data_IF_641324290041
#
_entry.id   IF_641324290041
#
_cell.length_a   1.000
_cell.length_b   1.000
_cell.length_c   1.000
_cell.angle_alpha   90.00
_cell.angle_beta   90.00
_cell.angle_gamma   90.00
#
_symmetry.space_group_name_H-M   'P 1'
#
loop_
_entity.id
_entity.type
_entity.pdbx_description
1 polymer ?
#
# COMPACT_ATOMS: atom_id res chain seq x y z
N UNK A 1 27.65 -11.25 -4.97
CA UNK A 1 26.84 -10.30 -5.75
C UNK A 1 27.02 -9.30 -4.52
N UNK A 2 27.23 -7.88 -4.77
CA UNK A 2 27.25 -6.31 -4.35
C UNK A 2 25.82 -6.16 -3.58
N UNK A 3 24.86 -6.40 -2.82
CA UNK A 3 23.88 -6.47 -2.45
C UNK A 3 23.48 -4.54 -2.55
N UNK A 4 23.15 -3.68 -3.56
CA UNK A 4 23.09 -2.47 -3.56
C UNK A 4 21.73 -1.78 -2.85
N UNK A 5 21.66 -1.86 -1.52
CA UNK A 5 20.60 -1.61 -0.80
C UNK A 5 19.73 -0.38 -1.90
N UNK A 6 20.12 0.21 -2.46
CA UNK A 6 19.29 1.37 -3.18
C UNK A 6 18.89 1.67 -4.63
N UNK A 7 19.19 0.26 -5.17
CA UNK A 7 18.58 -0.39 -6.51
C UNK A 7 17.50 -1.08 -6.16
N UNK A 8 16.94 -0.78 -6.99
CA UNK A 8 15.28 -1.25 -7.42
C UNK A 8 15.41 -2.11 -8.86
N UNK A 9 14.26 -3.10 -8.62
CA UNK A 9 14.53 -4.71 -9.57
C UNK A 9 13.72 -3.82 -10.73
N UNK A 10 12.48 -3.14 -10.36
CA UNK A 10 11.50 -2.30 -11.94
C UNK A 10 12.62 -2.22 -12.81
N UNK A 11 11.98 -2.28 -13.90
CA UNK A 11 12.34 -2.04 -15.21
C UNK A 11 11.89 -0.68 -15.84
N UNK A 12 12.22 0.36 -15.44
CA UNK A 12 11.71 1.71 -15.99
C UNK A 12 11.11 2.28 -17.38
N UNK A 13 11.16 0.90 -17.89
CA UNK A 13 10.78 1.17 -19.94
C UNK A 13 9.62 0.37 -20.34
N UNK A 14 8.73 0.76 -21.12
CA UNK A 14 7.63 0.52 -21.32
C UNK A 14 8.01 -0.92 -22.41
N UNK A 15 7.55 -1.94 -22.54
CA UNK A 15 7.51 -3.11 -23.05
C UNK A 15 7.95 -2.64 -24.40
N UNK A 16 6.97 -1.97 -25.72
CA UNK A 16 7.37 -1.48 -26.56
C UNK A 16 7.86 -0.47 -27.22
N UNK A 17 8.46 0.17 -26.20
CA UNK A 17 9.74 1.02 -26.18
C UNK A 17 11.04 0.60 -26.55
N UNK A 18 11.14 -0.14 -25.65
CA UNK A 18 12.01 -1.26 -25.35
C UNK A 18 12.44 -2.21 -26.23
N UNK A 19 11.43 -2.70 -26.95
CA UNK A 19 11.69 -4.01 -27.65
C UNK A 19 12.00 -2.93 -29.40
N UNK A 20 11.77 -1.12 -29.55
CA UNK A 20 11.59 -0.55 -30.56
C UNK A 20 13.00 -0.29 -30.70
N UNK A 21 13.82 -0.03 -29.23
CA UNK A 21 15.20 0.47 -28.87
C UNK A 21 16.19 -0.41 -29.47
N UNK A 22 15.95 -1.61 -29.08
CA UNK A 22 16.53 -2.74 -29.22
C UNK A 22 16.35 -3.44 -30.74
N UNK A 23 15.91 -3.34 -31.44
CA UNK A 23 15.42 -3.55 -32.60
C UNK A 23 16.37 -2.77 -33.61
N UNK A 24 16.57 -1.25 -32.83
CA UNK A 24 16.99 -0.20 -33.81
C UNK A 24 18.70 -0.08 -33.03
N UNK A 25 19.54 -1.24 -32.26
CA UNK A 25 20.57 -1.06 -31.37
C UNK A 25 21.53 -1.81 -32.48
N UNK A 26 22.68 -1.91 -32.05
CA UNK A 26 24.11 -2.36 -32.38
C UNK A 26 24.09 -3.89 -32.72
N UNK A 27 23.51 -4.20 -30.90
CA UNK A 27 22.57 -5.71 -30.88
C UNK A 27 22.16 -6.39 -31.91
N UNK A 28 20.85 -5.78 -32.89
CA UNK A 28 20.07 -6.36 -34.03
C UNK A 28 20.84 -5.71 -35.29
N UNK A 29 21.69 -6.36 -35.93
CA UNK A 29 22.10 -6.27 -37.32
C UNK A 29 20.99 -5.64 -38.56
N UNK A 30 20.76 -4.86 -39.09
CA UNK A 30 19.47 -4.45 -39.69
C UNK A 30 18.73 -5.81 -40.58
N UNK A 31 18.98 -7.05 -40.88
CA UNK A 31 19.00 -8.15 -41.55
C UNK A 31 18.14 -8.78 -40.20
N UNK A 32 18.45 -9.01 -39.27
CA UNK A 32 17.31 -9.53 -38.69
C UNK A 32 16.24 -9.31 -37.63
N UNK A 33 16.44 -7.97 -38.06
CA UNK A 33 15.41 -7.29 -37.52
C UNK A 33 13.63 -7.97 -37.66
N UNK A 34 13.46 -8.38 -38.51
CA UNK A 34 12.40 -8.95 -38.84
C UNK A 34 12.06 -10.38 -38.07
N UNK A 35 13.45 -10.75 -37.93
CA UNK A 35 13.55 -12.19 -36.84
C UNK A 35 13.69 -12.04 -35.64
N UNK A 36 13.81 -10.99 -34.89
CA UNK A 36 13.92 -10.47 -34.11
C UNK A 36 12.51 -9.88 -33.14
N UNK A 37 11.73 -9.16 -34.08
CA UNK A 37 10.45 -8.74 -33.96
C UNK A 37 9.72 -10.23 -33.69
N UNK A 38 10.12 -10.61 -34.76
CA UNK A 38 8.85 -12.70 -34.25
C UNK A 38 9.72 -12.90 -32.95
N UNK A 39 10.67 -12.85 -32.87
CA UNK A 39 11.21 -13.79 -31.35
C UNK A 39 10.49 -12.95 -30.60
N UNK A 40 10.29 -11.66 -30.03
CA UNK A 40 9.75 -10.77 -29.27
C UNK A 40 8.11 -10.89 -29.10
N UNK A 41 7.66 -11.29 -30.15
CA UNK A 41 5.94 -11.02 -30.36
C UNK A 41 6.12 -12.68 -29.74
N UNK A 42 6.56 -14.03 -30.09
CA UNK A 42 5.66 -15.05 -30.05
C UNK A 42 6.66 -15.55 -27.94
N UNK A 43 7.71 -14.75 -28.02
CA UNK A 43 7.79 -14.83 -26.75
C UNK A 43 7.03 -14.14 -25.39
N UNK A 44 6.62 -12.97 -25.83
CA UNK A 44 4.98 -12.28 -25.35
C UNK A 44 3.99 -12.73 -25.60
N UNK A 45 3.79 -14.10 -26.26
CA UNK A 45 2.87 -14.64 -26.48
C UNK A 45 2.99 -16.08 -25.49
N UNK A 46 3.98 -16.75 -25.61
CA UNK A 46 3.92 -17.99 -24.35
C UNK A 46 3.49 -16.81 -23.11
N UNK A 47 4.38 -15.90 -22.55
CA UNK A 47 4.32 -15.49 -21.42
C UNK A 47 2.95 -15.06 -20.87
N UNK A 48 2.42 -14.46 -21.62
CA UNK A 48 0.80 -14.17 -21.49
C UNK A 48 0.17 -15.17 -21.32
N UNK A 49 0.37 -16.30 -22.18
CA UNK A 49 -0.35 -17.56 -21.75
C UNK A 49 -0.42 -18.48 -20.20
N UNK A 50 1.10 -18.10 -20.11
CA UNK A 50 1.70 -18.40 -18.90
C UNK A 50 1.15 -17.98 -17.67
N UNK A 51 0.99 -16.57 -18.03
CA UNK A 51 0.16 -15.70 -16.57
C UNK A 51 -1.43 -15.63 -17.02
N UNK A 52 -2.05 -16.05 -17.98
CA UNK A 52 -3.34 -16.71 -17.46
C UNK A 52 -3.61 -17.62 -16.49
N UNK A 53 -3.12 -18.43 -16.22
CA UNK A 53 -2.92 -19.68 -15.30
C UNK A 53 -2.70 -18.85 -13.90
N UNK A 54 -2.24 -18.30 -13.45
CA UNK A 54 -2.19 -17.51 -13.11
C UNK A 54 -3.48 -16.61 -12.40
N UNK A 55 -3.68 -16.09 -13.61
CA UNK A 55 -5.04 -14.89 -13.14
C UNK A 55 -6.04 -15.96 -12.89
N UNK A 56 -6.46 -17.48 -13.40
CA UNK A 56 -7.93 -17.83 -12.79
C UNK A 56 -7.28 -18.63 -11.38
N UNK A 57 -5.87 -19.00 -10.99
CA UNK A 57 -6.32 -19.71 -10.35
C UNK A 57 -6.12 -18.37 -8.75
N UNK A 58 -5.63 -17.28 -9.23
CA UNK A 58 -6.23 -16.30 -8.25
C UNK A 58 -7.73 -15.71 -8.01
N UNK A 59 -8.46 -15.57 -9.55
CA UNK A 59 -9.81 -15.50 -9.10
C UNK A 59 -10.63 -16.85 -8.83
N UNK A 60 -10.17 -17.83 -9.06
CA UNK A 60 -11.04 -19.22 -8.42
C UNK A 60 -10.82 -19.55 -6.56
N UNK A 61 -9.22 -18.71 -6.27
CA UNK A 61 -8.94 -19.04 -5.06
C UNK A 61 -9.77 -17.58 -4.21
N UNK A 62 -9.90 -16.67 -4.50
CA UNK A 62 -10.50 -15.38 -3.99
C UNK A 62 -11.69 -15.74 -4.01
N UNK A 63 -12.69 -16.41 -5.05
CA UNK A 63 -14.21 -16.44 -4.65
C UNK A 63 -14.74 -16.44 -3.57
N UNK A 64 -14.36 -17.67 -2.45
CA UNK A 64 -14.86 -17.86 -0.87
C UNK A 64 -14.81 -16.37 -0.59
N UNK A 65 -14.17 -15.49 -0.44
CA UNK A 65 -13.48 -14.19 0.28
C UNK A 65 -14.14 -13.01 -0.55
N UNK A 66 -14.38 -12.40 -1.88
CA UNK A 66 -14.43 -11.70 -2.47
C UNK A 66 -16.36 -11.21 -1.88
N UNK A 67 -16.16 -9.89 -1.28
CA UNK A 67 -17.06 -9.10 -1.13
C UNK A 67 -18.20 -8.49 -2.47
N UNK A 68 -17.57 -8.54 -3.56
CA UNK A 68 -18.50 -8.17 -4.47
C UNK A 68 -18.77 -9.22 -5.21
N UNK A 69 -18.81 -10.02 -4.86
CA UNK A 69 -19.58 -11.55 -5.85
C UNK A 69 -20.65 -11.57 -6.55
N UNK A 70 -20.49 -11.04 -7.48
CA UNK A 70 -21.73 -11.04 -8.12
C UNK A 70 -22.39 -12.28 -9.09
N UNK A 71 -21.04 -13.07 -8.75
CA UNK A 71 -22.19 -14.70 -9.45
C UNK A 71 -23.21 -15.02 -8.44
N UNK A 72 -24.41 -15.60 -8.52
CA UNK A 72 -24.98 -17.11 -7.37
C UNK A 72 -23.93 -17.84 -7.42
N UNK A 73 -23.09 -18.37 -6.17
CA UNK A 73 -22.60 -19.60 -5.79
C UNK A 73 -23.33 -20.26 -5.03
N UNK A 74 -24.07 -21.67 -5.18
CA UNK A 74 -24.88 -22.44 -4.56
C UNK A 74 -23.89 -23.33 -3.96
N UNK A 75 -22.72 -23.43 -3.86
CA UNK A 75 -21.26 -23.61 -3.31
C UNK A 75 -20.98 -22.80 -2.21
N UNK A 76 -21.43 -23.91 -0.84
CA UNK A 76 -20.82 -23.73 0.63
C UNK A 76 -19.10 -24.28 0.69
N UNK A 77 -18.25 -23.54 0.98
CA UNK A 77 -17.65 -24.11 1.23
C UNK A 77 -17.17 -24.36 2.55
N UNK A 78 -16.47 -25.23 3.07
CA UNK A 78 -15.96 -26.17 4.38
C UNK A 78 -15.10 -25.15 4.73
N UNK A 79 -14.52 -25.06 6.51
CA UNK A 79 -13.49 -24.48 6.60
C UNK A 79 -12.41 -24.56 6.06
N UNK A 80 -12.04 -25.94 6.13
CA UNK A 80 -10.70 -26.69 5.64
C UNK A 80 -10.39 -26.31 4.06
N UNK A 81 -11.90 -25.89 3.20
CA UNK A 81 -11.61 -25.74 1.85
C UNK A 81 -11.13 -24.58 1.32
N UNK A 82 -12.21 -23.56 2.58
CA UNK A 82 -11.86 -21.58 2.49
C UNK A 82 -9.86 -21.76 3.13
N UNK A 83 -9.45 -22.21 4.17
CA UNK A 83 -8.56 -22.37 4.39
C UNK A 83 -7.15 -22.40 3.31
N UNK A 84 -7.63 -23.48 2.59
CA UNK A 84 -6.89 -24.25 0.94
C UNK A 84 -7.06 -23.31 0.60
N UNK A 85 -7.81 -22.75 -0.54
CA UNK A 85 -8.20 -21.07 -1.07
C UNK A 85 -7.43 -19.99 -0.57
N UNK A 86 -7.31 -19.74 0.79
CA UNK A 86 -6.39 -18.85 1.15
C UNK A 86 -5.44 -18.88 1.24
N UNK A 87 -4.80 -20.55 1.34
CA UNK A 87 -3.10 -20.20 1.50
C UNK A 87 -2.71 -20.46 -0.19
N UNK A 88 -3.43 -20.69 -0.55
CA UNK A 88 -2.81 -20.86 -2.39
C UNK A 88 -3.45 -19.47 -3.06
N UNK A 89 -4.23 -18.97 -2.58
CA UNK A 89 -4.67 -17.22 -3.06
C UNK A 89 -3.42 -16.31 -2.74
N UNK A 90 -3.18 -16.30 -1.15
CA UNK A 90 -1.80 -15.70 -0.21
C UNK A 90 -0.56 -15.78 -1.09
N UNK A 91 -0.39 -17.26 -1.47
CA UNK A 91 1.36 -17.89 -2.39
C UNK A 91 1.01 -17.32 -3.70
N UNK A 92 0.08 -17.74 -4.85
CA UNK A 92 0.02 -16.96 -6.05
C UNK A 92 0.07 -15.36 -6.05
N UNK A 93 -0.45 -14.94 -5.21
CA UNK A 93 -0.55 -13.16 -4.82
C UNK A 93 0.36 -12.84 -5.04
N UNK A 94 1.67 -13.28 -3.59
CA UNK A 94 2.91 -13.20 -3.25
C UNK A 94 3.71 -13.34 -4.66
N UNK A 95 3.48 -14.20 -5.78
CA UNK A 95 4.35 -15.18 -6.31
C UNK A 95 4.43 -14.06 -7.33
N UNK A 96 3.08 -13.48 -7.91
CA UNK A 96 2.80 -12.43 -9.17
C UNK A 96 3.44 -11.26 -8.65
N UNK A 97 3.41 -10.94 -7.21
CA UNK A 97 4.17 -9.32 -7.04
C UNK A 97 5.70 -9.62 -7.19
N UNK A 98 6.19 -10.82 -6.75
CA UNK A 98 7.47 -10.62 -7.16
C UNK A 98 7.98 -11.05 -8.53
N UNK A 99 7.48 -11.54 -9.17
CA UNK A 99 7.33 -11.34 -10.32
C UNK A 99 7.21 -10.06 -11.45
N UNK A 100 6.51 -9.45 -10.44
CA UNK A 100 6.55 -7.71 -10.82
C UNK A 100 7.24 -6.82 -10.10
N UNK A 101 8.41 -7.72 -9.62
CA UNK A 101 9.25 -6.84 -9.14
C UNK A 101 9.15 -5.39 -7.81
N UNK A 102 8.07 -6.38 -6.80
CA UNK A 102 7.37 -5.54 -6.13
C UNK A 102 8.13 -6.37 -4.54
N UNK A 103 8.71 -5.30 -3.34
CA UNK A 103 9.15 -5.97 -2.03
C UNK A 103 8.27 -5.95 -1.64
N UNK A 104 8.09 -7.21 -0.43
CA UNK A 104 7.27 -7.38 0.41
C UNK A 104 7.59 -6.61 2.12
N UNK A 105 6.62 -5.45 2.42
CA UNK A 105 6.55 -4.57 3.90
C UNK A 105 6.38 -5.44 4.61
N UNK A 106 7.57 -5.44 5.62
CA UNK A 106 7.05 -6.60 6.94
C UNK A 106 6.42 -5.55 7.44
N UNK A 107 5.80 -6.20 8.96
CA UNK A 107 5.52 -5.84 10.02
C UNK A 107 6.37 -4.70 10.59
N UNK A 108 7.69 -5.15 10.36
CA UNK A 108 8.58 -4.43 11.53
C UNK A 108 8.90 -3.12 10.43
N UNK A 109 8.55 -3.47 9.56
CA UNK A 109 9.11 -1.88 8.31
C UNK A 109 7.67 -0.99 8.42
N UNK A 110 6.20 -1.65 8.79
CA UNK A 110 5.24 -1.06 9.03
C UNK A 110 5.36 0.07 10.15
N UNK A 111 5.51 -1.07 11.48
CA UNK A 111 6.06 -0.23 12.72
C UNK A 111 6.93 0.81 12.45
N UNK A 112 8.30 0.32 12.01
CA UNK A 112 9.14 1.82 11.65
C UNK A 112 8.57 2.26 10.96
N UNK A 113 7.78 2.48 9.60
CA UNK A 113 7.33 3.42 8.88
C UNK A 113 6.18 4.46 9.99
N UNK A 114 5.24 3.82 10.73
CA UNK A 114 4.39 4.39 11.71
C UNK A 114 5.43 5.30 13.05
N UNK A 115 6.57 4.91 13.04
CA UNK A 115 7.29 5.74 13.95
C UNK A 115 7.76 6.74 13.61
N UNK A 116 8.29 7.04 11.87
CA UNK A 116 8.63 8.51 11.56
C UNK A 116 7.61 9.28 11.28
N UNK A 117 8.31 10.45 10.91
CA UNK A 117 7.50 11.51 10.73
C UNK A 117 6.70 11.61 9.44
N UNK A 118 4.67 11.20 9.75
CA UNK A 118 4.26 11.38 8.96
C UNK A 118 3.86 12.64 8.00
N UNK A 119 3.81 12.67 6.91
CA UNK A 119 3.56 13.99 6.52
C UNK A 119 2.16 14.35 6.57
N UNK A 120 1.26 13.96 7.27
CA UNK A 120 0.15 14.18 7.81
C UNK A 120 0.42 14.76 9.07
N UNK A 121 -0.13 15.88 9.19
CA UNK A 121 0.22 16.52 10.73
C UNK A 121 -0.14 15.66 11.87
N UNK A 122 -1.03 14.50 11.55
CA UNK A 122 -1.92 13.66 12.55
C UNK A 122 -1.82 12.16 12.20
N UNK A 123 -1.86 11.68 13.92
CA UNK A 123 -1.54 10.45 14.04
C UNK A 123 -2.17 9.18 13.60
N UNK A 124 -2.80 8.18 12.96
CA UNK A 124 -3.06 6.93 12.28
C UNK A 124 -3.17 6.26 13.17
N UNK A 125 -4.33 5.50 13.83
CA UNK A 125 -3.76 4.12 14.77
C UNK A 125 -5.21 3.20 13.39
N UNK A 126 -4.53 2.33 13.53
CA UNK A 126 -4.84 1.02 13.05
C UNK A 126 -4.83 -0.51 13.78
N UNK A 127 -6.21 -0.87 13.84
CA UNK A 127 -6.38 -1.98 14.84
C UNK A 127 -5.38 -3.08 13.91
N UNK A 128 -4.59 -4.18 14.17
CA UNK A 128 -4.30 -4.97 13.55
C UNK A 128 -5.07 -6.13 14.04
N UNK A 129 -5.64 -6.91 15.02
CA UNK A 129 -6.27 -7.77 15.67
C UNK A 129 -7.95 -7.63 15.05
N UNK A 130 -7.97 -7.01 14.19
CA UNK A 130 -9.25 -6.85 13.35
C UNK A 130 -9.05 -8.00 12.13
N UNK A 131 -7.85 -8.20 11.86
CA UNK A 131 -7.42 -8.90 10.32
C UNK A 131 -6.87 -10.15 11.16
N UNK A 132 -7.44 -11.18 10.36
CA UNK A 132 -6.73 -12.53 10.10
C UNK A 132 -5.14 -12.94 9.65
N UNK A 133 -5.30 -12.11 8.72
CA UNK A 133 -3.97 -12.36 7.59
C UNK A 133 -3.91 -11.06 6.84
N UNK A 134 -2.66 -10.58 6.37
CA UNK A 134 -2.25 -9.50 5.41
C UNK A 134 -1.04 -9.47 4.78
N UNK A 135 -1.36 -9.29 3.77
CA UNK A 135 0.12 -8.98 2.99
C UNK A 135 0.16 -7.48 2.10
N UNK A 136 1.48 -6.81 2.67
CA UNK A 136 1.65 -5.38 2.21
C UNK A 136 2.87 -5.36 1.03
N UNK A 137 2.58 -4.97 0.47
CA UNK A 137 3.68 -4.71 -1.07
C UNK A 137 3.91 -3.09 -1.94
N UNK A 138 5.29 -3.15 -1.71
CA UNK A 138 5.93 -1.52 -2.26
C UNK A 138 6.85 -2.21 -3.65
N UNK A 139 6.28 -1.16 -4.66
CA UNK A 139 7.50 -1.15 -6.14
C UNK A 139 7.67 0.25 -6.76
N UNK A 140 9.13 0.06 -6.22
CA UNK A 140 9.68 1.52 -6.81
C UNK A 140 9.44 2.36 -5.72
N UNK A 141 10.77 3.22 -5.92
CA UNK A 141 10.87 4.09 -4.40
C UNK A 141 11.52 5.36 -5.17
N UNK A 142 10.80 6.79 -4.93
CA UNK A 142 11.39 8.07 -5.22
C UNK A 142 11.26 8.56 -4.64
N UNK A 143 12.36 9.60 -4.36
CA UNK A 143 12.64 11.02 -3.32
C UNK A 143 12.05 12.46 -3.95
N UNK A 144 11.44 12.77 -2.42
CA UNK A 144 10.39 13.52 -3.45
C UNK A 144 10.71 15.20 -1.84
N UNK A 145 11.22 15.63 -2.76
CA UNK A 145 11.62 16.88 -1.83
C UNK A 145 10.04 17.47 -1.57
N UNK A 146 9.27 17.84 -0.41
CA UNK A 146 7.98 18.73 -0.38
C UNK A 146 8.51 19.96 0.78
N UNK A 147 7.83 21.13 0.06
CA UNK A 147 8.08 22.29 1.22
C UNK A 147 6.89 22.39 2.28
N UNK A 148 7.23 22.29 3.41
CA UNK A 148 6.28 22.16 5.04
C UNK A 148 6.38 23.47 5.50
N UNK A 149 5.15 24.56 5.50
CA UNK A 149 5.73 25.74 6.85
C UNK A 149 5.56 24.88 8.14
N UNK A 150 6.95 25.21 8.61
CA UNK A 150 7.44 25.21 10.13
C UNK A 150 6.74 25.37 11.13
N UNK A 151 6.43 27.12 10.36
CA UNK A 151 5.68 28.27 11.34
C UNK A 151 5.65 29.24 10.55
N UNK A 152 4.62 29.81 11.09
CA UNK A 152 3.83 30.98 10.16
C UNK A 152 4.19 31.52 8.58
N UNK A 153 5.79 31.99 9.04
CA UNK A 153 6.73 32.57 7.38
C UNK A 153 7.81 31.68 7.52
N UNK A 154 7.89 30.15 8.09
CA UNK A 154 9.58 29.55 7.70
C UNK A 154 9.02 28.26 7.12
N UNK A 155 9.93 27.60 6.09
CA UNK A 155 9.29 26.71 5.15
C UNK A 155 10.93 26.00 5.31
N UNK A 156 10.42 24.95 5.42
CA UNK A 156 11.27 23.71 5.50
C UNK A 156 11.59 22.57 4.40
N UNK A 157 12.15 22.62 3.69
CA UNK A 157 12.30 21.58 2.65
C UNK A 157 12.50 20.08 3.34
N UNK A 158 11.48 19.29 3.45
CA UNK A 158 11.67 17.62 4.16
C UNK A 158 11.96 16.83 2.28
N UNK A 159 12.88 15.95 2.62
CA UNK A 159 12.80 15.10 1.73
C UNK A 159 12.25 13.45 1.71
N UNK A 160 11.02 13.03 1.50
CA UNK A 160 10.36 12.14 1.77
C UNK A 160 10.71 10.82 0.43
N UNK A 161 10.63 9.99 1.22
CA UNK A 161 10.40 8.65 0.41
C UNK A 161 9.08 7.97 0.15
N UNK A 162 8.54 7.86 -1.11
CA UNK A 162 7.86 7.76 -1.57
C UNK A 162 7.39 5.95 -2.30
N UNK A 163 6.83 5.17 -2.09
CA UNK A 163 6.71 4.29 -3.15
C UNK A 163 5.46 4.50 -4.27
N UNK A 164 6.33 4.31 -5.54
CA UNK A 164 5.40 4.16 -6.58
C UNK A 164 4.09 3.31 -6.32
N UNK A 165 4.48 2.31 -6.19
CA UNK A 165 3.28 1.46 -6.55
C UNK A 165 2.95 1.01 -4.73
N UNK A 166 1.64 0.10 -4.33
CA UNK A 166 1.71 -0.26 -2.97
C UNK A 166 0.61 -1.31 -3.78
N UNK A 167 0.78 -2.49 -3.44
CA UNK A 167 -0.55 -3.70 -3.29
C UNK A 167 -0.30 -4.00 -2.14
N UNK A 168 -1.72 -4.61 -1.50
CA UNK A 168 -2.06 -5.11 -0.41
C UNK A 168 -3.44 -5.61 -0.06
N UNK A 169 -3.67 -6.65 0.19
CA UNK A 169 -4.47 -7.95 0.19
C UNK A 169 -4.75 -8.04 2.30
N UNK A 170 -6.20 -7.89 2.42
CA UNK A 170 -6.06 -8.42 3.87
C UNK A 170 -7.70 -8.93 3.89
N UNK A 171 -7.50 -10.33 4.97
CA UNK A 171 -8.52 -10.92 5.13
C UNK A 171 -8.89 -10.62 6.75
N UNK A 172 -10.34 -9.74 6.54
CA UNK A 172 -10.87 -9.91 7.83
C UNK A 172 -11.47 -10.85 8.80
N UNK A 173 -11.22 -10.56 10.16
CA UNK A 173 -11.68 -11.88 10.84
C UNK A 173 -13.21 -12.25 11.05
N UNK A 174 -13.96 -13.51 11.34
CA UNK A 174 -14.99 -14.16 11.21
C UNK A 174 -15.81 -13.16 11.88
N UNK A 175 -17.59 -13.34 11.62
CA UNK A 175 -18.70 -12.32 12.28
C UNK A 175 -18.39 -12.75 13.75
N UNK A 176 -18.34 -13.64 14.27
CA UNK A 176 -17.95 -14.03 15.92
C UNK A 176 -16.89 -13.49 16.58
N UNK A 177 -15.69 -12.73 15.94
CA UNK A 177 -14.55 -12.08 16.98
C UNK A 177 -15.22 -10.96 16.80
N UNK A 178 -16.23 -10.33 15.50
CA UNK A 178 -17.13 -8.88 15.81
C UNK A 178 -17.92 -8.51 16.36
N UNK A 179 -18.92 -9.75 17.02
CA UNK A 179 -19.85 -9.69 17.98
C UNK A 179 -19.05 -9.93 19.28
N UNK A 180 -18.12 -10.44 19.68
CA UNK A 180 -17.97 -10.84 20.83
C UNK A 180 -17.54 -9.30 21.28
N UNK A 181 -16.71 -8.08 20.08
CA UNK A 181 -16.19 -7.17 20.64
C UNK A 181 -17.57 -6.20 20.45
N UNK A 182 -18.87 -6.31 20.36
CA UNK A 182 -19.83 -5.20 20.51
C UNK A 182 -19.81 -4.69 19.37
N UNK A 183 -18.72 -4.70 18.59
CA UNK A 183 -19.21 -3.73 16.79
C UNK A 183 -19.92 -4.43 16.09
N UNK A 184 -21.28 -3.31 15.80
CA UNK A 184 -22.38 -3.62 15.18
C UNK A 184 -22.70 -2.76 13.88
N UNK A 185 -21.87 -1.56 13.37
CA UNK A 185 -21.55 -1.08 12.51
C UNK A 185 -20.49 -1.44 11.70
N UNK A 186 -20.53 -2.59 11.40
CA UNK A 186 -19.41 -2.84 10.21
C UNK A 186 -19.50 -2.03 8.76
N UNK A 187 -18.64 -1.34 8.16
CA UNK A 187 -18.51 -0.74 6.80
C UNK A 187 -18.02 -2.03 5.83
N UNK A 188 -17.84 -3.47 5.86
CA UNK A 188 -17.26 -4.68 5.52
C UNK A 188 -18.09 -5.75 5.90
N UNK A 189 -17.76 -6.65 5.20
CA UNK A 189 -18.81 -8.23 5.53
C UNK A 189 -17.34 -9.09 6.23
N UNK A 190 -17.79 -9.50 7.38
CA UNK A 190 -16.70 -10.37 7.98
C UNK A 190 -16.38 -11.73 7.47
N UNK A 191 -14.76 -11.92 7.32
CA UNK A 191 -14.56 -13.60 6.78
C UNK A 191 -14.31 -13.22 5.20
N UNK A 192 -14.51 -12.10 5.36
CA UNK A 192 -14.36 -11.38 3.55
C UNK A 192 -12.74 -10.80 3.23
N UNK A 193 -11.98 -10.94 2.14
CA UNK A 193 -11.11 -9.80 1.73
C UNK A 193 -11.31 -9.11 1.36
N UNK A 194 -10.04 -7.75 1.47
CA UNK A 194 -10.27 -6.71 0.57
C UNK A 194 -8.80 -6.63 -0.26
N UNK A 195 -8.78 -6.62 -1.78
CA UNK A 195 -7.28 -6.22 -2.08
C UNK A 195 -7.47 -4.61 -2.48
N UNK A 196 -6.43 -4.18 -2.91
CA UNK A 196 -6.21 -2.30 -3.51
C UNK A 196 -4.54 -2.47 -3.86
N UNK A 197 -4.74 -1.64 -4.66
CA UNK A 197 -3.70 -0.84 -5.57
C UNK A 197 -3.45 0.06 -5.31
N UNK A 198 -2.42 1.03 -4.91
CA UNK A 198 -2.33 2.15 -4.65
C UNK A 198 -1.03 2.87 -5.45
N UNK A 199 -0.93 4.31 -5.15
CA UNK A 199 0.18 4.84 -6.00
C UNK A 199 0.80 5.96 -5.43
N UNK A 200 1.63 6.89 -5.65
CA UNK A 200 2.65 7.34 -4.65
C UNK A 200 1.74 7.67 -3.13
N UNK A 201 2.60 6.70 -2.42
CA UNK A 201 2.18 6.26 -0.59
C UNK A 201 3.43 6.66 -0.09
N UNK A 202 3.70 7.64 0.59
CA UNK A 202 4.82 7.91 1.63
C UNK A 202 4.88 7.18 2.30
N UNK A 203 6.50 6.52 2.65
CA UNK A 203 6.83 5.40 3.07
C UNK A 203 6.31 5.30 4.93
N UNK A 204 6.19 6.66 4.80
CA UNK A 204 5.64 6.95 6.67
C UNK A 204 4.46 7.04 6.49
N UNK A 205 3.62 7.03 5.57
CA UNK A 205 2.44 7.09 6.10
C UNK A 205 1.80 5.54 5.74
N UNK A 206 2.16 4.44 4.94
CA UNK A 206 1.61 3.59 5.00
C UNK A 206 -0.06 2.91 5.74
N UNK A 207 0.32 3.65 7.05
CA UNK A 207 -0.94 3.42 8.09
C UNK A 207 -2.90 3.89 7.32
N UNK A 208 -2.35 5.04 6.63
CA UNK A 208 -3.35 5.89 5.64
C UNK A 208 -4.24 4.45 4.69
N UNK A 209 -3.26 3.26 4.10
CA UNK A 209 -4.38 2.54 3.23
C UNK A 209 -4.87 1.80 4.43
N UNK A 210 -5.11 1.20 5.48
CA UNK A 210 -5.92 0.15 6.21
C UNK A 210 -7.10 0.91 6.67
N UNK A 211 -8.03 -0.04 6.32
CA UNK A 211 -9.46 0.29 6.27
C UNK A 211 -9.93 0.49 7.18
N UNK A 212 -9.72 0.09 8.63
CA UNK A 212 -9.53 0.95 9.97
C UNK A 212 -9.24 1.77 10.13
N UNK A 213 -7.91 2.66 10.09
CA UNK A 213 -7.38 3.49 10.31
C UNK A 213 -7.96 4.89 10.43
N UNK A 214 -7.94 4.96 12.20
CA UNK A 214 -8.76 6.03 12.82
C UNK A 214 -7.68 6.98 13.28
N UNK A 215 -8.44 8.27 12.87
CA UNK A 215 -7.70 9.40 13.34
C UNK A 215 -7.18 9.83 15.42
N UNK A 216 -6.28 9.29 15.30
CA UNK A 216 -5.85 9.48 16.68
C UNK A 216 -5.06 10.40 16.80
N UNK A 217 -5.37 11.57 18.51
CA UNK A 217 -4.63 12.67 18.50
C UNK A 217 -3.38 12.37 19.05
N UNK A 218 -2.39 13.02 18.33
CA UNK A 218 -0.85 13.78 19.05
C UNK A 218 -1.16 14.01 20.30
N UNK A 219 -0.15 13.47 20.93
CA UNK A 219 0.08 13.60 22.70
C UNK A 219 -0.07 15.32 22.95
N UNK A 220 0.68 15.86 21.82
CA UNK A 220 0.46 17.62 22.10
C UNK A 220 -0.79 18.29 21.21
N UNK A 221 -1.49 17.64 20.55
CA UNK A 221 -2.72 17.71 20.24
C UNK A 221 -3.66 17.27 21.28
N UNK A 222 -3.45 16.23 22.38
CA UNK A 222 -4.01 15.99 23.32
C UNK A 222 -4.02 17.04 24.23
N UNK A 223 -2.58 17.41 24.58
CA UNK A 223 -1.94 18.29 25.54
C UNK A 223 -2.93 19.66 25.35
N UNK A 224 -2.75 20.06 23.98
CA UNK A 224 -3.65 21.36 23.46
C UNK A 224 -5.28 21.12 23.82
N UNK A 225 -5.82 20.00 23.38
CA UNK A 225 -7.05 19.98 23.99
C UNK A 225 -7.73 19.95 25.28
N UNK A 226 -6.55 18.71 26.18
CA UNK A 226 -6.61 18.89 27.56
C UNK A 226 -6.02 19.83 28.20
N UNK A 227 -5.20 21.18 27.67
CA UNK A 227 -4.24 21.76 28.37
C UNK A 227 -5.26 22.97 28.10
N UNK A 228 -6.26 23.04 28.55
CA UNK A 228 -7.30 24.03 29.28
C UNK A 228 -5.99 24.55 30.72
N UNK A 229 -5.08 24.19 30.59
CA UNK A 229 -4.69 24.64 31.90
C UNK A 229 -3.63 25.51 32.20
N UNK A 230 -3.01 26.33 31.01
CA UNK A 230 -2.58 27.43 31.29
C UNK A 230 -2.73 28.63 30.62
N UNK A 231 -3.48 28.56 29.02
CA UNK A 231 -3.24 29.69 27.94
C UNK A 231 -4.55 30.73 28.15
N UNK A 232 -5.84 30.11 28.47
CA UNK A 232 -6.99 31.02 28.90
C UNK A 232 -8.64 30.62 29.24
N UNK A 233 -8.54 29.46 28.46
CA UNK A 233 -9.38 28.70 29.09
C UNK A 233 -9.72 28.36 30.29
N UNK A 234 -8.42 28.22 31.22
CA UNK A 234 -8.78 28.46 33.00
C UNK A 234 -9.67 29.52 32.90
N UNK A 235 -9.26 30.27 32.55
CA UNK A 235 -9.47 31.97 33.09
C UNK A 235 -11.08 32.17 32.69
N UNK A 236 -11.62 31.38 31.70
CA UNK A 236 -13.15 31.56 31.25
C UNK A 236 -13.91 30.09 32.25
N UNK A 237 -13.49 29.38 32.67
CA UNK A 237 -14.09 28.52 33.57
C UNK A 237 -13.91 28.83 34.98
N UNK A 238 -12.43 29.29 35.35
CA UNK A 238 -12.51 29.83 36.86
C UNK A 238 -13.79 31.19 37.02
N UNK A 239 -13.69 32.19 35.93
CA UNK A 239 -14.79 33.60 35.99
C UNK A 239 -16.07 33.00 36.03
N UNK A 240 -15.85 31.86 35.14
CA UNK A 240 -18.04 31.18 35.21
C UNK A 240 -18.19 30.69 36.41
N UNK A 241 -17.16 29.55 36.90
CA UNK A 241 -17.37 28.73 38.02
C UNK A 241 -18.04 29.92 39.32
N UNK A 242 -17.00 31.08 39.53
CA UNK A 242 -17.07 31.63 40.76
C UNK A 242 -18.87 32.15 40.49
N UNK A 243 -19.09 32.32 39.78
CA UNK A 243 -20.77 32.90 38.65
C UNK A 243 -21.90 32.02 39.68
N UNK A 244 -21.27 30.66 39.45
CA UNK A 244 -22.23 29.08 39.44
C UNK A 244 -22.52 29.08 41.04
N UNK A 245 -20.88 28.91 41.30
CA UNK A 245 -20.67 28.67 42.88
C UNK A 245 -21.72 30.00 43.97
N UNK A 246 -21.31 31.38 43.62
CA UNK A 246 -22.09 32.08 44.38
C UNK A 246 -24.16 31.73 44.10
N UNK A 247 -24.24 31.63 42.83
CA UNK A 247 -25.97 31.21 42.55
C UNK A 247 -26.07 30.32 43.33
N UNK A 248 -25.25 28.75 43.61
CA UNK A 248 -25.70 27.53 44.24
C UNK A 248 -25.75 28.21 45.58
N UNK A 249 -24.92 28.67 45.72
CA UNK A 249 -24.95 29.16 47.57
C UNK A 249 -26.26 29.70 47.68
N UNK A 250 -26.84 30.77 46.90
CA UNK A 250 -28.15 31.39 47.14
C UNK A 250 -29.57 30.54 46.86
N UNK A 251 -29.10 29.68 45.77
CA UNK A 251 -30.36 28.64 45.66
C UNK A 251 -29.86 27.35 47.08
N UNK A 252 -29.29 27.30 47.33
CA UNK A 252 -29.05 26.27 48.88
C UNK A 252 -29.58 27.30 50.58
N UNK A 253 -29.35 28.29 49.59
CA UNK A 253 -29.86 29.31 51.55
C UNK A 253 -31.20 29.70 50.91
N UNK A 254 -31.91 29.52 49.91
CA UNK A 254 -33.48 29.77 49.54
C UNK A 254 -33.77 28.52 50.14
N UNK A 255 -33.66 27.53 49.28
CA UNK A 255 -34.30 25.92 49.81
C UNK A 255 -34.06 25.42 50.97
N UNK A 256 -33.21 25.47 52.07
CA UNK A 256 -32.99 25.81 53.48
C UNK A 256 -34.37 26.62 53.81
N UNK A 257 -34.10 28.06 53.47
CA UNK A 257 -35.17 28.79 54.19
C UNK A 257 -36.90 28.59 53.95
N UNK A 258 -37.00 28.18 52.56
CA UNK A 258 -38.42 27.51 52.20
C UNK A 258 -38.76 26.19 53.11
N UNK A 259 -37.63 25.41 53.46
CA UNK A 259 -38.02 24.00 54.15
C UNK A 259 -38.37 24.55 55.61
N UNK A 260 -37.72 25.22 56.17
CA UNK A 260 -37.32 26.05 57.90
C UNK A 260 -38.68 26.75 57.62
N UNK A 261 -39.49 27.57 56.86
CA UNK A 261 -40.39 28.60 56.92
C UNK A 261 -42.07 27.77 56.67
N UNK A 262 -41.87 26.54 56.28
CA UNK A 262 -43.41 25.87 55.82
C UNK A 262 -43.86 26.10 54.36
N UNK A 263 -42.79 26.61 53.49
CA UNK A 263 -42.70 26.71 51.72
C UNK A 263 -43.30 28.53 51.63
N UNK A 264 -42.92 29.01 52.56
CA UNK A 264 -42.39 30.56 52.34
C UNK A 264 -41.59 30.57 51.54
N UNK A 265 -41.68 31.46 50.41
CA UNK A 265 -40.57 31.60 49.44
C UNK A 265 -40.38 33.40 50.39
N UNK A 266 -39.05 33.29 50.34
CA UNK A 266 -38.59 34.66 51.09
C UNK A 266 -38.01 35.47 49.61
N UNK A 267 -38.72 36.96 49.69
CA UNK A 267 -38.23 37.71 48.83
C UNK A 267 -36.76 37.95 48.07
N UNK A 268 -36.52 38.07 46.87
CA UNK A 268 -35.26 38.16 46.69
C UNK A 268 -34.53 39.76 46.49
N UNK A 269 -33.88 40.11 46.87
CA UNK A 269 -32.80 41.28 47.46
C UNK A 269 -32.15 41.43 45.54
N UNK A 270 -31.69 42.66 45.77
CA UNK A 270 -30.70 42.69 44.53
C UNK A 270 -29.34 42.22 44.71
N UNK A 271 -28.54 41.15 45.77
CA UNK A 271 -27.66 40.76 45.68
C UNK A 271 -28.09 39.16 45.09
N UNK A 272 -28.78 38.37 45.89
CA UNK A 272 -29.82 37.52 44.94
C UNK A 272 -30.42 37.02 44.09
N UNK A 273 -30.64 38.43 43.48
CA UNK A 273 -31.05 38.63 42.03
C UNK A 273 -29.47 38.68 40.83
N UNK A 274 -28.62 39.40 41.70
CA UNK A 274 -27.33 39.44 40.64
C UNK A 274 -26.44 38.10 41.00
N UNK A 275 -26.52 37.11 41.29
CA UNK A 275 -26.06 36.20 41.82
C UNK A 275 -26.65 34.68 41.13
N UNK A 276 -28.10 35.16 40.86
CA UNK A 276 -28.68 33.91 40.04
C UNK A 276 -28.35 34.42 38.67
N UNK A 277 -28.71 35.50 37.76
CA UNK A 277 -27.96 36.39 37.25
C UNK A 277 -26.60 36.01 36.56
N UNK A 278 -25.83 36.06 37.99
CA UNK A 278 -24.34 35.58 37.60
C UNK A 278 -23.90 33.83 37.08
N UNK A 279 -25.02 33.57 37.70
CA UNK A 279 -24.79 31.88 37.85
C UNK A 279 -25.42 31.29 36.69
N UNK A 280 -26.38 31.93 35.53
CA UNK A 280 -27.03 31.73 34.05
C UNK A 280 -26.02 32.16 33.58
N UNK A 281 -25.60 33.04 33.48
CA UNK A 281 -24.18 33.96 32.65
C UNK A 281 -23.27 33.18 32.59
N UNK A 282 -22.58 32.44 33.63
CA UNK A 282 -21.53 31.30 33.94
C UNK A 282 -21.69 29.91 33.11
N UNK A 283 -23.55 29.91 33.14
CA UNK A 283 -23.72 28.55 32.39
C UNK A 283 -24.00 28.63 31.14
N UNK A 284 -24.59 29.69 30.33
CA UNK A 284 -24.32 29.95 29.20
C UNK A 284 -22.77 30.18 28.36
N UNK A 285 -22.09 30.57 29.32
CA UNK A 285 -20.64 30.91 28.90
C UNK A 285 -19.85 29.64 29.24
N UNK A 286 -20.02 29.17 29.79
CA UNK A 286 -18.99 27.56 30.07
C UNK A 286 -19.99 26.70 28.99
N UNK A 287 -21.33 26.64 28.59
CA UNK A 287 -21.99 26.10 27.82
C UNK A 287 -21.44 25.92 26.23
N UNK A 288 -21.23 27.58 26.14
CA UNK A 288 -20.87 28.08 24.82
C UNK A 288 -19.19 28.24 24.18
N UNK A 289 -18.53 27.56 25.67
CA UNK A 289 -16.87 27.56 25.54
C UNK A 289 -17.20 25.76 24.37
N UNK A 290 -17.81 24.89 25.67
CA UNK A 290 -17.94 23.18 25.57
C UNK A 290 -18.40 23.43 23.84
N UNK A 291 -18.90 24.13 23.79
CA UNK A 291 -20.00 23.90 22.51
C UNK A 291 -18.82 23.97 20.99
N UNK A 292 -17.89 24.82 21.28
CA UNK A 292 -16.96 25.86 20.40
C UNK A 292 -16.19 24.39 20.89
N UNK A 293 -15.66 23.93 21.81
CA UNK A 293 -14.53 23.22 21.75
C UNK A 293 -15.05 21.65 21.41
N UNK A 294 -15.97 21.33 21.32
CA UNK A 294 -16.54 20.01 20.17
C UNK A 294 -16.51 20.44 19.50
N UNK A 295 -17.02 21.26 18.41
CA UNK A 295 -17.32 21.78 17.21
C UNK A 295 -15.65 22.15 16.24
N UNK A 296 -14.73 22.31 16.83
CA UNK A 296 -13.90 22.51 16.17
C UNK A 296 -12.82 21.12 16.57
N UNK A 297 -13.24 20.51 17.71
CA UNK A 297 -12.73 18.97 17.01
C UNK A 297 -13.22 18.52 16.35
N UNK A 298 -14.46 18.20 16.06
CA UNK A 298 -15.58 17.44 15.02
C UNK A 298 -14.63 18.23 13.93
N UNK A 299 -15.06 19.27 13.38
CA UNK A 299 -14.68 20.36 12.37
C UNK A 299 -12.97 19.97 11.70
N UNK A 300 -12.16 19.93 13.05
CA UNK A 300 -10.68 19.29 12.66
C UNK A 300 -10.93 17.20 11.81
N UNK A 301 -11.50 16.93 13.21
CA UNK A 301 -11.78 15.67 12.40
C UNK A 301 -12.23 15.23 11.05
N UNK A 302 -13.51 16.25 10.72
CA UNK A 302 -14.25 16.10 9.63
C UNK A 302 -13.45 16.75 8.12
N UNK A 303 -12.58 17.24 8.39
CA UNK A 303 -11.63 18.02 7.53
C UNK A 303 -10.52 17.21 7.06
N UNK A 304 -9.88 15.97 8.28
CA UNK A 304 -9.17 15.40 8.06
C UNK A 304 -9.33 14.06 7.32
N UNK A 305 -10.59 13.42 8.15
CA UNK A 305 -11.23 12.41 6.80
C UNK A 305 -11.51 13.02 5.46
N UNK A 306 -12.02 13.86 5.16
CA UNK A 306 -12.13 14.34 3.96
C UNK A 306 -10.93 14.51 3.25
N UNK A 307 -9.18 14.28 3.73
CA UNK A 307 -8.29 14.81 3.04
C UNK A 307 -8.05 13.89 2.62
N UNK A 308 -7.89 13.02 3.63
CA UNK A 308 -7.86 11.56 3.95
C UNK A 308 -8.47 10.50 2.71
N UNK A 309 -9.43 10.77 2.48
CA UNK A 309 -10.55 10.27 1.47
C UNK A 309 -10.35 10.79 0.24
N UNK A 310 -10.20 12.17 -0.34
CA UNK A 310 -9.59 12.81 -1.30
C UNK A 310 -8.20 11.91 -1.99
N UNK A 311 -7.46 11.77 -0.69
CA UNK A 311 -5.91 11.38 -1.00
C UNK A 311 -5.69 9.94 -1.97
N UNK A 312 -6.49 9.25 -0.98
CA UNK A 312 -6.84 8.10 -1.49
C UNK A 312 -7.60 7.70 -2.66
N UNK A 313 -8.85 8.39 -3.10
CA UNK A 313 -9.00 8.57 -4.39
C UNK A 313 -8.43 8.94 -5.44
N UNK A 314 -7.73 9.64 -4.96
CA UNK A 314 -6.77 10.22 -6.62
C UNK A 314 -5.41 8.73 -6.53
N UNK A 315 -5.09 8.38 -5.58
CA UNK A 315 -4.26 7.29 -5.20
C UNK A 315 -4.33 5.74 -5.28
N UNK A 316 -5.74 5.59 -5.46
CA UNK A 316 -6.18 4.15 -5.62
C UNK A 316 -5.63 4.13 -7.36
N UNK A 317 -5.27 3.03 -7.44
CA UNK A 317 -5.09 2.35 -8.53
C UNK A 317 -6.58 1.10 -9.16
N UNK A 318 -6.59 0.14 -8.25
CA UNK A 318 -7.87 -0.93 -8.61
C UNK A 318 -8.14 -1.10 -7.00
N UNK A 319 -8.93 -2.30 -7.07
CA UNK A 319 -9.90 -2.82 -6.20
C UNK A 319 -10.10 -4.29 -6.54
N UNK A 320 -10.00 -4.75 -5.48
CA UNK A 320 -10.54 -6.27 -5.27
C UNK A 320 -9.87 -7.20 -6.87
N UNK A 321 -11.09 -8.19 -7.15
CA UNK A 321 -10.42 -8.77 -8.47
C UNK A 321 -9.71 -7.95 -9.49
N UNK A 322 -9.69 -6.42 -9.76
CA UNK A 322 -9.06 -5.65 -10.69
C UNK A 322 -7.85 -5.27 -10.72
N UNK A 323 -7.39 -5.76 -9.08
CA UNK A 323 -5.84 -5.52 -8.93
C UNK A 323 -5.22 -6.75 -9.28
N UNK A 324 -5.76 -7.99 -9.48
CA UNK A 324 -4.81 -9.29 -9.70
C UNK A 324 -4.80 -9.39 -11.54
N UNK A 325 -5.26 -8.58 -12.48
CA UNK A 325 -5.37 -7.99 -13.43
C UNK A 325 -4.46 -7.47 -13.87
N UNK A 326 -4.30 -5.85 -12.92
CA UNK A 326 -3.23 -5.28 -12.72
C UNK A 326 -2.36 -5.64 -12.11
N UNK A 327 -1.57 -6.43 -11.67
CA UNK A 327 -0.34 -7.17 -11.17
C UNK A 327 -0.34 -8.23 -11.89
N UNK A 328 -0.75 -8.71 -12.32
CA UNK A 328 -0.42 -9.90 -13.84
C UNK A 328 0.17 -9.31 -15.11
N UNK A 329 -0.68 -8.11 -15.22
CA UNK A 329 -0.04 -7.30 -16.85
C UNK A 329 1.34 -6.50 -16.25
N UNK A 330 1.32 -6.25 -14.79
CA UNK A 330 3.11 -5.68 -14.25
C UNK A 330 3.83 -7.04 -14.37
N UNK A 331 3.29 -8.01 -13.82
CA UNK A 331 4.41 -9.46 -13.99
C UNK A 331 4.71 -9.50 -15.17
N UNK A 332 4.04 -9.56 -16.40
CA UNK A 332 3.61 -10.32 -17.72
C UNK A 332 5.19 -9.35 -18.38
N UNK A 333 4.87 -7.96 -17.98
CA UNK A 333 5.53 -7.00 -18.78
C UNK A 333 7.20 -6.97 -18.21
N UNK A 334 7.42 -7.44 -16.65
CA UNK A 334 8.93 -7.14 -15.96
C UNK A 334 9.80 -8.69 -16.45
N UNK A 335 8.78 -9.59 -17.10
CA UNK A 335 9.07 -11.01 -16.99
C UNK A 335 9.67 -11.30 -18.76
N UNK A 336 9.28 -10.60 -19.32
CA UNK A 336 8.97 -10.24 -20.94
C UNK A 336 10.40 -9.44 -20.87
N UNK A 337 10.59 -8.22 -20.47
CA UNK A 337 12.06 -7.50 -20.12
C UNK A 337 12.87 -7.83 -19.83
N UNK A 338 12.61 -8.83 -18.69
CA UNK A 338 14.15 -9.40 -18.64
C UNK A 338 14.68 -10.71 -19.20
N UNK A 339 13.90 -11.27 -19.79
CA UNK A 339 13.64 -12.35 -20.62
C UNK A 339 14.45 -11.84 -22.24
N UNK A 340 13.86 -11.11 -22.63
CA UNK A 340 14.44 -10.35 -24.17
C UNK A 340 15.64 -9.71 -23.72
N UNK A 341 15.87 -8.87 -22.71
CA UNK A 341 17.25 -8.07 -22.52
C UNK A 341 18.28 -9.49 -22.25
N UNK A 342 18.37 -10.07 -21.18
CA UNK A 342 18.87 -11.29 -20.91
C UNK A 342 19.30 -12.19 -22.38
N UNK A 343 18.48 -12.22 -23.61
CA UNK A 343 18.54 -13.36 -24.34
C UNK A 343 19.81 -12.24 -25.13
N UNK A 344 19.58 -11.39 -25.48
CA UNK A 344 19.74 -10.17 -26.38
C UNK A 344 21.24 -9.75 -25.74
N UNK A 345 21.43 -9.71 -24.89
CA UNK A 345 22.81 -9.32 -24.52
C UNK A 345 23.85 -10.86 -23.89
N UNK A 346 23.19 -11.74 -23.99
CA UNK A 346 23.72 -13.26 -24.37
C UNK A 346 24.36 -13.67 -25.78
N UNK A 347 23.14 -13.38 -26.14
CA UNK A 347 23.44 -13.68 -27.86
C UNK A 347 25.10 -12.32 -28.36
N UNK A 348 24.53 -11.57 -28.04
CA UNK A 348 25.63 -10.60 -28.39
C UNK A 348 26.92 -10.76 -27.79
N UNK A 349 26.94 -11.19 -26.73
CA UNK A 349 28.75 -11.48 -26.25
C UNK A 349 29.37 -12.60 -27.35
N UNK A 350 30.36 -11.91 -27.79
CA UNK A 350 31.28 -12.90 -28.57
C UNK A 350 31.56 -13.66 -27.65
N UNK A 351 31.47 -14.02 -26.43
CA UNK A 351 32.35 -15.82 -25.59
C UNK A 351 31.48 -16.04 -24.70
N UNK A 352 31.60 -16.75 -24.10
CA UNK A 352 30.40 -17.27 -23.01
C UNK A 352 30.59 -16.58 -21.56
N UNK A 353 29.77 -16.09 -20.93
CA UNK A 353 29.76 -15.18 -20.18
C UNK A 353 29.41 -15.69 -18.96
N UNK A 354 29.55 -15.52 -17.71
CA UNK A 354 28.73 -15.62 -16.21
C UNK A 354 27.74 -14.84 -15.80
N UNK A 355 26.70 -15.02 -15.27
CA UNK A 355 25.90 -14.95 -14.93
C UNK A 355 25.39 -13.03 -14.46
N UNK A 356 27.01 -13.23 -13.29
CA UNK A 356 27.12 -12.04 -12.80
C UNK A 356 27.90 -11.02 -13.71
N UNK A 357 28.68 -11.40 -15.09
CA UNK A 357 29.43 -10.27 -16.13
C UNK A 357 27.85 -9.82 -16.99
N UNK A 358 26.48 -11.04 -17.02
CA UNK A 358 25.65 -10.39 -17.70
C UNK A 358 24.88 -9.68 -17.10
N UNK A 359 24.52 -9.89 -15.82
CA UNK A 359 24.28 -8.62 -15.02
C UNK A 359 24.25 -7.53 -14.94
N UNK A 360 25.85 -7.26 -14.50
CA UNK A 360 26.40 -6.07 -14.70
C UNK A 360 26.43 -5.14 -15.96
N UNK A 361 26.89 -6.29 -17.05
CA UNK A 361 26.26 -5.71 -18.59
C UNK A 361 25.40 -5.06 -18.84
N UNK A 362 24.16 -5.57 -18.65
CA UNK A 362 22.68 -4.94 -18.04
C UNK A 362 22.54 -3.91 -17.58
N UNK A 363 23.13 -4.11 -16.29
CA UNK A 363 22.77 -2.59 -15.39
C UNK A 363 23.47 -1.80 -16.07
N UNK A 364 24.92 -1.91 -16.59
CA UNK A 364 25.76 -0.53 -17.05
C UNK A 364 24.71 0.10 -18.19
N UNK A 365 24.13 -0.84 -18.93
CA UNK A 365 23.64 -0.50 -20.42
C UNK A 365 22.59 0.45 -19.80
N UNK A 366 21.53 0.04 -18.47
CA UNK A 366 20.66 0.73 -18.28
C UNK A 366 21.24 2.09 -17.41
N UNK A 367 22.18 2.57 -16.74
CA UNK A 367 22.95 3.46 -15.98
C UNK A 367 23.53 4.43 -17.40
N UNK A 368 23.80 3.91 -18.35
CA UNK A 368 24.74 5.00 -19.48
C UNK A 368 23.19 5.13 -20.58
N UNK A 369 22.25 4.53 -21.05
CA UNK A 369 21.45 4.72 -21.72
C UNK A 369 19.83 5.49 -20.84
N UNK A 370 19.58 5.04 -19.81
CA UNK A 370 18.89 5.69 -19.31
C UNK A 370 18.96 6.55 -18.17
N UNK A 371 20.23 6.74 -17.30
CA UNK A 371 20.40 7.28 -15.87
C UNK A 371 19.79 6.39 -14.71
N UNK A 372 19.42 5.22 -15.04
CA UNK A 372 18.20 4.21 -14.06
C UNK A 372 19.56 3.14 -13.42
N UNK A 373 19.64 3.62 -12.31
CA UNK A 373 20.42 2.23 -11.68
C UNK A 373 19.36 1.53 -11.21
N UNK A 374 19.84 0.30 -11.51
CA UNK A 374 18.37 -1.24 -11.10
C UNK A 374 19.03 -1.94 -10.91
N UNK A 375 18.64 -3.12 -10.06
CA UNK A 375 19.39 -4.29 -9.71
C UNK A 375 18.34 -5.79 -10.34
N UNK A 376 19.11 -5.84 -11.42
CA UNK A 376 18.31 -6.97 -12.55
C UNK A 376 18.53 -8.82 -12.08
N UNK A 377 17.16 -9.24 -12.61
CA UNK A 377 17.16 -10.43 -11.81
C UNK A 377 17.74 -11.68 -12.58
N UNK A 378 19.11 -11.09 -13.16
CA UNK A 378 19.37 -12.21 -14.01
C UNK A 378 19.46 -13.67 -14.14
N UNK A 379 19.38 -14.14 -12.77
CA UNK A 379 19.43 -15.80 -12.49
C UNK A 379 17.83 -16.06 -12.86
N UNK A 380 17.13 -15.40 -12.69
CA UNK A 380 15.61 -16.05 -12.99
C UNK A 380 15.68 -15.96 -14.32
N UNK A 381 15.94 -14.54 -15.00
CA UNK A 381 15.89 -14.68 -16.02
C UNK A 381 16.84 -15.64 -17.47
N UNK A 382 18.19 -15.99 -16.33
CA UNK A 382 18.38 -17.29 -16.74
C UNK A 382 17.96 -18.31 -17.11
N UNK A 383 17.16 -18.57 -15.85
CA UNK A 383 16.06 -19.73 -15.36
C UNK A 383 14.90 -19.99 -16.62
N UNK A 384 14.45 -19.01 -16.79
CA UNK A 384 13.62 -18.48 -18.15
C UNK A 384 13.93 -18.69 -19.31
N UNK A 385 15.23 -18.46 -20.11
CA UNK A 385 16.00 -18.96 -21.29
C UNK A 385 16.17 -20.15 -21.56
N UNK A 386 16.61 -21.14 -20.16
CA UNK A 386 17.04 -22.39 -20.24
C UNK A 386 15.77 -22.90 -20.25
N UNK A 387 15.00 -22.62 -19.64
CA UNK A 387 13.60 -23.76 -19.94
C UNK A 387 12.89 -23.26 -21.12
N UNK A 388 13.10 -21.79 -21.88
CA UNK A 388 12.53 -22.16 -23.31
C UNK A 388 14.07 -22.74 -24.13
N UNK A 389 14.36 -23.21 -23.83
CA UNK A 389 15.98 -23.43 -24.50
C UNK A 389 16.10 -22.48 -25.41
N UNK A 390 16.50 -21.61 -24.89
CA UNK A 390 16.64 -19.94 -25.22
C UNK A 390 18.46 -19.73 -25.34
N UNK A 391 19.07 -21.09 -24.46
CA UNK A 391 20.46 -20.56 -23.69
C UNK A 391 20.81 -22.19 -23.33
N UNK A 392 22.36 -22.37 -23.25
CA UNK A 392 22.50 -23.07 -22.82
C UNK A 392 24.22 -23.09 -21.68
N UNK A 393 24.54 -24.11 -21.02
CA UNK A 393 25.59 -23.61 -19.59
C UNK A 393 26.47 -24.26 -20.84
N UNK A 394 27.81 -24.09 -20.96
CA UNK A 394 28.70 -25.14 -21.78
C UNK A 394 29.83 -24.88 -20.97
N UNK A 395 29.68 -24.70 -19.89
CA UNK A 395 30.76 -25.16 -18.85
C UNK A 395 30.60 -24.30 -17.59
N UNK A 396 32.24 -24.44 -16.88
CA UNK A 396 32.29 -23.27 -15.93
C UNK A 396 33.81 -22.44 -16.17
N UNK A 397 33.59 -21.26 -15.20
CA UNK A 397 35.06 -20.61 -15.60
C UNK A 397 36.17 -21.17 -14.48
N UNK A 398 36.89 -20.28 -14.59
CA UNK A 398 38.55 -20.75 -13.40
C UNK A 398 37.76 -20.29 -12.00
N UNK A 399 36.69 -19.79 -11.47
CA UNK A 399 36.11 -19.51 -9.93
C UNK A 399 34.69 -20.74 -9.70
N UNK A 400 34.57 -21.53 -10.67
CA UNK A 400 33.86 -22.53 -10.47
C UNK A 400 31.78 -21.85 -11.25
N UNK A 401 31.52 -20.80 -11.46
CA UNK A 401 30.73 -19.67 -11.78
C UNK A 401 30.20 -20.84 -13.39
N UNK A 402 29.13 -21.07 -13.26
CA UNK A 402 28.18 -21.53 -14.50
C UNK A 402 28.89 -20.61 -16.25
N UNK A 403 29.18 -21.15 -17.17
CA UNK A 403 29.28 -20.50 -18.35
C UNK A 403 28.06 -20.49 -19.07
N UNK A 404 27.20 -19.28 -20.18
CA UNK A 404 26.08 -18.95 -20.61
C UNK A 404 26.55 -18.83 -21.82
N UNK A 405 25.88 -19.27 -22.84
CA UNK A 405 25.61 -19.53 -24.20
C UNK A 405 24.58 -19.32 -24.49
N UNK A 406 24.13 -18.09 -25.87
CA UNK A 406 23.20 -18.12 -26.47
C UNK A 406 22.76 -18.94 -27.30
N UNK A 407 21.43 -19.33 -27.53
CA UNK A 407 21.14 -20.12 -29.35
C UNK A 407 20.82 -18.89 -29.84
N UNK A 408 21.78 -19.11 -31.24
CA UNK A 408 21.26 -18.07 -32.88
C UNK A 408 19.95 -18.19 -32.80
N UNK A 409 20.07 -16.27 -33.06
CA UNK A 409 18.11 -16.01 -32.86
C UNK A 409 17.53 -16.74 -34.21
N UNK A 410 17.69 -16.98 -35.57
CA UNK A 410 16.98 -18.10 -36.25
C UNK A 410 16.44 -19.76 -35.43
N UNK A 411 17.44 -20.36 -34.83
CA UNK A 411 16.90 -21.60 -34.34
C UNK A 411 16.41 -20.66 -32.64
N UNK A 412 16.63 -19.91 -32.41
CA UNK A 412 15.55 -19.72 -31.10
C UNK A 412 14.26 -19.01 -31.65
N UNK A 413 13.85 -18.80 -32.50
CA UNK A 413 12.55 -18.51 -33.55
C UNK A 413 12.12 -19.67 -33.32
N UNK A 414 12.68 -20.56 -33.86
CA UNK A 414 12.47 -22.02 -34.20
C UNK A 414 11.64 -22.45 -33.00
N UNK A 415 12.50 -22.74 -31.95
CA UNK A 415 12.54 -23.35 -30.54
C UNK A 415 10.89 -22.53 -30.18
N UNK A 416 10.95 -20.99 -29.68
CA UNK A 416 9.39 -20.43 -29.64
C UNK A 416 8.65 -21.05 -30.33
N UNK A 417 8.64 -21.14 -31.56
CA UNK A 417 7.54 -21.14 -32.76
C UNK A 417 6.88 -22.66 -32.17
N UNK A 418 8.09 -24.02 -32.12
CA UNK A 418 7.71 -25.12 -31.72
C UNK A 418 7.22 -25.12 -30.34
N UNK A 419 7.51 -24.50 -29.55
CA UNK A 419 7.03 -24.45 -27.63
C UNK A 419 5.67 -24.21 -27.68
N UNK A 420 5.25 -22.96 -29.00
CA UNK A 420 3.44 -22.55 -28.90
C UNK A 420 2.68 -23.06 -29.96
N UNK A 421 3.50 -24.31 -30.68
CA UNK A 421 2.66 -25.24 -31.46
C UNK A 421 2.11 -25.98 -30.25
N UNK A 422 3.03 -26.53 -29.50
CA UNK A 422 2.91 -27.91 -28.98
C UNK A 422 2.57 -27.53 -27.12
N UNK A 423 2.28 -25.71 -27.29
CA UNK A 423 2.01 -25.48 -25.67
C UNK A 423 1.41 -26.48 -24.85
N UNK A 424 -0.02 -26.87 -25.11
CA UNK A 424 -0.94 -27.57 -23.93
C UNK A 424 0.12 -29.07 -24.44
N UNK A 425 0.72 -29.36 -24.60
CA UNK A 425 1.67 -30.44 -24.70
C UNK A 425 2.58 -31.07 -23.80
N UNK A 426 3.43 -29.72 -24.17
CA UNK A 426 4.85 -29.56 -23.62
C UNK A 426 4.59 -28.82 -22.17
N UNK A 427 4.27 -28.07 -22.17
CA UNK A 427 3.60 -27.74 -20.68
C UNK A 427 3.30 -28.10 -19.33
N UNK A 428 4.44 -28.41 -18.78
CA UNK A 428 3.96 -28.61 -17.43
C UNK A 428 3.89 -27.49 -15.97
N UNK A 429 2.96 -27.12 -15.89
CA UNK A 429 2.41 -26.01 -14.67
C UNK A 429 3.89 -26.14 -14.17
N UNK A 430 5.16 -24.64 -13.78
CA UNK A 430 5.91 -24.74 -12.57
C UNK A 430 5.16 -25.00 -11.54
N UNK A 431 5.87 -26.06 -10.92
CA UNK A 431 5.80 -26.82 -9.31
C UNK A 431 5.72 -25.44 -8.60
N UNK A 432 4.38 -24.94 -8.02
CA UNK A 432 4.33 -24.11 -6.94
C UNK A 432 4.99 -24.62 -5.96
#
# INVERSE_FOLDING_TARGET
MAEHADRERFIPIGKVELVDRLAHSRMVPPNARQSFLLFAKILDSIFHFEFHEQTESLKENYRPFNPDSDTVTARRFSRQERKSHEDRLMATFKDVLNQANYQQITEADLAYAMSRESLFKINLLVDFEDFESQLVFGRGTRSRRIRRKKWLLKEETVEITVYERVALIIKYKDDSYFKARNRKDLNFNPGTMIVKLFKNIPKGDLEMLFPNAQVGMKLKDKLLMGGFALGGGVAVLLKAGAGLVAAASILWLMTRSVVSSGGAIPPMGPVEVSAMVGGVTALAAIGAFLFKQWNSYKNRKIKFMKMLGDNLYFKNLDNNAGVFYHIIADAEEEEFKEALLSYLFLMHADTEITASALDDAIEDWFSESYAAAIDFEIDDALKKLNRLNLCKQTGTDDAGSPLWRAVPLPEACERLDFIWDHFFQTYSPASG
#
